data_IF_026980550384
#
_entry.id   IF_026980550384
#
_cell.length_a   1.000
_cell.length_b   1.000
_cell.length_c   1.000
_cell.angle_alpha   90.00
_cell.angle_beta   90.00
_cell.angle_gamma   90.00
#
_symmetry.space_group_name_H-M   'P 1'
#
loop_
_entity.id
_entity.type
_entity.pdbx_description
1 polymer ?
#
# COMPACT_ATOMS: atom_id res chain seq x y z
N UNK A 1 -23.13 -8.43 -0.35
CA UNK A 1 -22.57 -6.75 -1.08
C UNK A 1 -21.37 -7.47 -1.12
N UNK A 2 -20.74 -7.51 -2.22
CA UNK A 2 -19.40 -7.34 -3.29
C UNK A 2 -18.84 -5.96 -2.39
N UNK A 3 -18.10 -5.70 -1.08
CA UNK A 3 -17.23 -4.75 -0.70
C UNK A 3 -16.70 -4.37 -1.40
N UNK A 4 -16.87 -2.72 -2.60
CA UNK A 4 -16.16 -1.95 -3.08
C UNK A 4 -14.78 -1.86 -2.34
N UNK A 5 -14.30 -2.04 -2.26
CA UNK A 5 -12.58 -1.93 -2.48
C UNK A 5 -12.55 0.11 -2.61
N UNK A 6 -11.92 0.59 -1.65
CA UNK A 6 -11.73 2.38 -2.20
C UNK A 6 -10.22 2.01 -2.34
N UNK A 7 -10.49 3.06 -4.04
CA UNK A 7 -9.32 3.18 -4.38
C UNK A 7 -8.54 4.38 -4.25
N UNK A 8 -7.39 4.49 -3.65
CA UNK A 8 -6.24 5.58 -3.06
C UNK A 8 -5.49 5.95 -4.24
N UNK A 9 -4.71 6.87 -4.18
CA UNK A 9 -3.85 7.77 -4.87
C UNK A 9 -2.50 7.16 -4.14
N UNK A 10 -1.17 7.84 -4.59
CA UNK A 10 0.06 7.23 -4.14
C UNK A 10 0.62 8.29 -3.11
N UNK A 11 -0.54 9.24 -3.27
CA UNK A 11 -0.09 10.29 -2.01
C UNK A 11 -1.04 10.11 -0.72
N UNK A 12 -2.46 9.71 -0.75
CA UNK A 12 -3.02 9.28 0.21
C UNK A 12 -2.07 7.80 1.21
N UNK A 13 -1.39 6.81 -0.06
CA UNK A 13 -0.52 6.07 0.48
C UNK A 13 0.43 6.63 1.42
N UNK A 14 1.16 7.29 0.79
CA UNK A 14 2.52 7.93 1.80
C UNK A 14 1.61 7.97 2.76
N UNK A 15 0.78 9.25 3.11
CA UNK A 15 0.60 9.61 4.20
C UNK A 15 -0.27 8.45 5.20
N UNK A 16 -0.78 7.57 4.81
CA UNK A 16 -1.04 6.05 5.54
C UNK A 16 -0.15 5.55 5.91
N UNK A 17 1.07 5.13 5.20
CA UNK A 17 2.48 4.70 5.72
C UNK A 17 3.48 5.05 6.04
N UNK A 18 3.65 6.37 5.93
CA UNK A 18 4.80 6.89 6.42
C UNK A 18 5.52 6.76 5.40
N UNK A 19 5.76 6.58 4.19
CA UNK A 19 6.55 6.04 3.27
C UNK A 19 6.86 7.47 2.10
N UNK A 20 8.10 7.51 1.27
CA UNK A 20 8.30 8.73 0.40
C UNK A 20 7.99 7.79 -1.16
N UNK A 21 8.24 8.89 -1.70
CA UNK A 21 7.68 8.49 -2.87
C UNK A 21 8.65 7.49 -3.54
N UNK A 22 10.00 8.00 -3.37
CA UNK A 22 10.75 6.65 -3.96
C UNK A 22 11.13 5.31 -3.47
N UNK A 23 10.24 5.09 -1.88
CA UNK A 23 10.23 3.77 -1.03
C UNK A 23 8.61 2.99 -1.93
N UNK A 24 7.68 3.95 -1.96
CA UNK A 24 6.59 3.75 -2.63
C UNK A 24 6.69 3.27 -3.78
N UNK A 25 7.43 3.58 -4.82
CA UNK A 25 7.77 3.24 -6.15
C UNK A 25 8.62 1.66 -6.06
N UNK A 26 9.62 1.81 -5.29
CA UNK A 26 10.54 0.57 -4.90
C UNK A 26 9.62 -0.29 -4.37
N UNK A 27 8.73 -0.34 -3.87
CA UNK A 27 7.68 -1.56 -3.58
C UNK A 27 6.70 -2.17 -4.38
N UNK A 28 6.23 -1.05 -5.17
CA UNK A 28 5.70 -1.06 -6.35
C UNK A 28 6.29 -2.39 -7.32
N UNK A 29 8.06 -1.57 -7.75
CA UNK A 29 8.25 -2.68 -8.73
C UNK A 29 8.59 -3.91 -8.12
N UNK A 30 8.82 -4.32 -6.86
CA UNK A 30 8.89 -5.39 -5.96
C UNK A 30 7.52 -6.13 -5.88
N UNK A 31 6.85 -5.96 -6.54
CA UNK A 31 5.41 -6.35 -6.27
C UNK A 31 4.85 -6.79 -4.58
N UNK A 32 5.65 -5.87 -3.76
CA UNK A 32 5.35 -5.93 -2.43
C UNK A 32 4.26 -5.26 -2.02
N UNK A 33 3.73 -3.86 -2.63
CA UNK A 33 3.01 -3.48 -2.31
C UNK A 33 2.03 -3.13 -3.97
N UNK A 34 0.99 -3.26 -4.04
CA UNK A 34 0.53 -3.83 -5.25
C UNK A 34 -0.17 -2.62 -5.71
N UNK A 35 -0.28 -1.71 -6.73
CA UNK A 35 -1.11 -1.46 -7.83
C UNK A 35 -2.32 -1.90 -8.22
N UNK A 36 -3.23 -1.23 -8.54
CA UNK A 36 -4.41 -1.93 -9.40
C UNK A 36 -4.42 -2.09 -10.80
N UNK A 37 -4.82 -3.34 -10.83
CA UNK A 37 -4.40 -3.96 -12.40
C UNK A 37 -4.72 -2.67 -13.60
N UNK A 38 -6.53 -2.57 -13.26
CA UNK A 38 -7.53 -1.54 -13.77
C UNK A 38 -6.98 -0.08 -14.38
N UNK A 39 -6.09 0.41 -13.01
CA UNK A 39 -5.40 1.62 -13.06
C UNK A 39 -4.21 2.00 -12.49
N UNK A 40 -2.92 1.84 -12.84
CA UNK A 40 -1.63 1.57 -12.16
C UNK A 40 -1.78 2.91 -11.51
N UNK A 41 -2.27 4.26 -11.15
CA UNK A 41 -2.00 5.07 -10.57
C UNK A 41 -2.66 5.31 -8.84
N UNK A 42 -3.33 3.89 -9.02
CA UNK A 42 -4.51 4.23 -7.29
C UNK A 42 -3.73 2.67 -7.31
N UNK A 43 -4.17 2.24 -5.86
CA UNK A 43 -4.50 1.40 -4.90
C UNK A 43 -5.05 0.78 -4.13
N UNK A 44 -5.72 -0.23 -4.01
CA UNK A 44 -6.67 -0.86 -2.77
C UNK A 44 -6.00 -0.38 -1.66
N UNK A 45 -6.88 0.24 -0.21
CA UNK A 45 -7.28 0.80 0.49
C UNK A 45 -6.60 -0.47 1.53
N UNK A 46 -7.44 -1.96 1.10
CA UNK A 46 -7.57 -2.84 1.76
C UNK A 46 -5.95 -3.46 1.85
N UNK A 47 -5.34 -3.49 0.67
CA UNK A 47 -4.02 -4.05 0.50
C UNK A 47 -2.88 -3.36 1.19
N UNK A 48 -3.13 -1.63 1.28
CA UNK A 48 -2.50 -0.60 1.83
C UNK A 48 -2.37 -0.94 3.24
N UNK A 49 -3.57 -1.23 3.84
CA UNK A 49 -3.91 -1.68 5.05
C UNK A 49 -2.88 -2.76 5.47
N UNK A 50 -3.63 -3.69 5.25
CA UNK A 50 -2.79 -5.36 5.19
C UNK A 50 -0.83 -5.16 5.07
N UNK A 51 -0.38 -4.16 4.01
CA UNK A 51 0.96 -3.90 4.22
C UNK A 51 1.30 -4.10 4.92
N UNK A 52 0.92 -2.33 5.77
CA UNK A 52 1.11 -1.92 6.51
C UNK A 52 0.95 -2.66 8.05
N UNK A 53 0.45 -3.20 8.29
CA UNK A 53 -0.27 -4.18 9.55
C UNK A 53 0.96 -4.81 10.01
N UNK A 54 1.80 -5.84 8.23
CA UNK A 54 2.78 -6.83 8.25
C UNK A 54 4.14 -6.08 8.68
N UNK A 55 4.25 -4.97 8.49
CA UNK A 55 5.17 -3.85 8.60
C UNK A 55 5.55 -3.73 10.37
N UNK A 56 4.46 -3.22 10.38
CA UNK A 56 4.60 -3.16 12.31
C UNK A 56 4.58 -4.58 12.97
N UNK A 57 3.81 -5.38 12.70
CA UNK A 57 4.65 -6.80 13.26
C UNK A 57 5.78 -7.73 13.26
N UNK A 58 6.72 -7.02 12.15
CA UNK A 58 7.96 -7.05 12.20
C UNK A 58 9.27 -6.49 12.94
N UNK A 59 8.74 -5.46 13.47
CA UNK A 59 8.94 -4.68 14.41
C UNK A 59 8.90 -4.87 16.12
N UNK A 60 8.71 -6.50 16.09
CA UNK A 60 8.28 -6.76 18.01
C UNK A 60 9.39 -7.75 18.03
N UNK A 61 10.63 -7.82 17.35
CA UNK A 61 11.05 -9.04 18.06
C UNK A 61 12.45 -8.36 17.45
N UNK A 62 12.88 -7.73 18.75
CA UNK A 62 14.48 -7.71 18.89
C UNK A 62 14.39 -6.90 20.45
#
# INVERSE_FOLDING_TARGET
MKKDDVLITSQQVIVLTGLNHIELFRLSLKGELLQEKSNPSLWRLSGVMVWKSNQQGNKTIN
#
